data_IF_413813549920
#
_entry.id   IF_413813549920
#
_cell.length_a   1.000
_cell.length_b   1.000
_cell.length_c   1.000
_cell.angle_alpha   90.00
_cell.angle_beta   90.00
_cell.angle_gamma   90.00
#
_symmetry.space_group_name_H-M   'P 1'
#
loop_
_entity.id
_entity.type
_entity.pdbx_description
1 polymer ?
#
# COMPACT_ATOMS: atom_id res chain seq x y z
N UNK A 1 -1.05 -37.00 7.61
CA UNK A 1 -2.29 -35.09 7.41
C UNK A 1 -3.20 -36.09 6.85
N UNK A 2 -4.26 -35.74 7.45
CA UNK A 2 -5.80 -35.87 6.55
C UNK A 2 -5.70 -34.69 5.56
N UNK A 3 -6.25 -35.76 3.96
CA UNK A 3 -6.21 -34.29 3.35
C UNK A 3 -7.40 -33.07 3.45
N UNK A 4 -8.37 -33.48 4.71
CA UNK A 4 -9.41 -32.15 4.87
C UNK A 4 -8.53 -31.34 5.90
N UNK A 5 -7.38 -31.57 6.24
CA UNK A 5 -6.30 -30.75 7.67
C UNK A 5 -5.55 -29.97 6.64
N UNK A 6 -5.38 -30.46 5.40
CA UNK A 6 -4.81 -29.70 4.48
C UNK A 6 -4.80 -28.70 3.80
N UNK A 7 -6.77 -29.28 3.51
CA UNK A 7 -7.56 -28.22 2.83
C UNK A 7 -7.81 -27.03 3.53
N UNK A 8 -8.22 -26.65 5.12
CA UNK A 8 -8.58 -25.82 6.34
C UNK A 8 -7.29 -25.38 6.36
N UNK A 9 -5.79 -25.79 6.46
CA UNK A 9 -4.71 -25.02 6.27
C UNK A 9 -4.42 -23.76 5.24
N UNK A 10 -5.09 -24.39 4.37
CA UNK A 10 -5.28 -23.75 2.43
C UNK A 10 -6.28 -22.90 2.34
N UNK A 11 -7.31 -22.77 3.18
CA UNK A 11 -8.19 -21.63 3.33
C UNK A 11 -7.38 -20.38 4.17
N UNK A 12 -7.41 -19.04 3.59
CA UNK A 12 -7.18 -17.68 4.00
C UNK A 12 -7.75 -17.63 5.12
N UNK A 13 -7.72 -17.25 6.06
CA UNK A 13 -8.52 -16.98 7.19
C UNK A 13 -8.83 -15.68 6.94
N UNK A 14 -10.09 -15.70 6.38
CA UNK A 14 -11.61 -14.73 6.50
C UNK A 14 -11.61 -13.71 7.35
N UNK A 15 -11.19 -12.85 8.17
CA UNK A 15 -11.07 -11.72 9.39
C UNK A 15 -13.42 -11.63 9.31
N UNK A 16 -13.47 -12.21 10.34
CA UNK A 16 -15.01 -12.08 10.41
C UNK A 16 -15.65 -10.79 10.47
N UNK A 17 -15.13 -10.02 10.95
CA UNK A 17 -15.58 -8.25 11.10
C UNK A 17 -14.80 -7.46 9.67
N UNK A 18 -14.40 -8.34 8.95
CA UNK A 18 -13.84 -7.36 7.44
C UNK A 18 -12.70 -6.23 8.32
N UNK A 19 -12.19 -5.79 6.73
CA UNK A 19 -11.22 -4.82 7.47
C UNK A 19 -12.08 -3.52 7.87
N UNK A 20 -11.10 -2.47 8.68
CA UNK A 20 -11.12 -1.55 9.05
C UNK A 20 -11.74 -0.61 7.99
N UNK A 21 -13.08 0.16 8.78
CA UNK A 21 -13.49 1.21 6.86
C UNK A 21 -12.49 2.24 7.05
N UNK A 22 -11.57 3.00 7.61
CA UNK A 22 -10.55 3.51 7.32
C UNK A 22 -9.64 3.04 6.48
N UNK A 23 -9.03 1.69 6.51
CA UNK A 23 -8.21 0.79 5.79
C UNK A 23 -8.91 0.17 4.44
N UNK A 24 -10.08 0.18 4.89
CA UNK A 24 -10.87 -0.06 3.32
C UNK A 24 -10.71 1.09 2.27
N UNK A 25 -11.20 2.08 2.47
CA UNK A 25 -10.85 3.53 2.24
C UNK A 25 -9.81 3.69 1.72
N UNK A 26 -8.79 3.75 1.96
CA UNK A 26 -7.67 4.15 1.74
C UNK A 26 -7.08 2.71 0.53
N UNK A 27 -6.99 1.38 0.81
CA UNK A 27 -7.35 0.37 -0.16
C UNK A 27 -8.23 0.70 -1.16
N UNK A 28 -9.23 1.05 -1.63
CA UNK A 28 -9.90 1.09 -2.23
C UNK A 28 -9.09 2.62 -3.38
N UNK A 29 -9.02 3.56 -2.49
CA UNK A 29 -8.65 4.64 -3.12
C UNK A 29 -7.17 4.66 -3.88
N UNK A 30 -6.51 3.77 -3.33
CA UNK A 30 -5.20 3.48 -3.86
C UNK A 30 -5.77 2.16 -5.28
N UNK A 31 -6.20 1.45 -5.30
CA UNK A 31 -6.95 0.52 -6.29
C UNK A 31 -7.28 1.51 -7.48
N UNK A 32 -8.59 2.64 -6.75
CA UNK A 32 -8.65 3.34 -7.93
C UNK A 32 -7.74 4.22 -8.82
N UNK A 33 -6.59 4.35 -8.04
CA UNK A 33 -5.55 5.46 -8.76
C UNK A 33 -4.66 4.28 -9.29
N UNK A 34 -4.30 3.17 -9.16
CA UNK A 34 -4.09 2.20 -9.99
C UNK A 34 -4.64 2.17 -11.39
N UNK A 35 -5.72 1.70 -10.63
CA UNK A 35 -6.21 0.90 -12.65
C UNK A 35 -7.22 2.56 -13.06
N UNK A 36 -6.86 3.90 -12.82
CA UNK A 36 -6.88 5.04 -13.18
C UNK A 36 -5.62 5.07 -14.16
N UNK A 37 -4.46 4.48 -13.68
CA UNK A 37 -2.70 4.63 -14.40
C UNK A 37 -2.61 6.15 -13.50
N UNK A 38 -2.93 6.98 -12.44
CA UNK A 38 -2.39 7.65 -11.97
C UNK A 38 -1.45 6.93 -10.87
N UNK A 39 -1.44 6.31 -10.46
CA UNK A 39 0.31 5.70 -10.26
C UNK A 39 0.63 4.45 -10.98
N UNK A 40 1.34 4.34 -11.32
CA UNK A 40 2.56 3.08 -11.76
C UNK A 40 2.83 2.29 -10.39
N UNK A 41 2.01 0.96 -10.52
CA UNK A 41 3.26 0.29 -9.69
C UNK A 41 4.66 -0.46 -10.19
N UNK A 42 5.09 0.02 -11.07
CA UNK A 42 6.59 -0.15 -11.46
C UNK A 42 7.49 1.26 -11.88
N UNK A 43 7.08 2.57 -11.63
CA UNK A 43 7.44 4.00 -11.38
C UNK A 43 7.06 4.57 -10.42
N UNK A 44 8.36 4.59 -9.14
CA UNK A 44 8.22 5.41 -7.87
C UNK A 44 7.67 7.17 -7.60
N UNK A 45 8.31 7.22 -9.08
CA UNK A 45 8.12 9.15 -9.24
C UNK A 45 6.50 9.19 -9.32
N UNK A 46 5.74 7.98 -9.96
CA UNK A 46 4.16 8.52 -9.77
C UNK A 46 3.41 8.45 -8.47
N UNK A 47 4.46 8.08 -7.17
CA UNK A 47 4.04 8.08 -5.66
C UNK A 47 4.16 9.87 -5.30
N UNK A 48 5.01 10.64 -6.39
CA UNK A 48 5.64 11.73 -5.61
C UNK A 48 4.37 13.09 -6.15
N UNK A 49 4.45 13.24 -4.99
CA UNK A 49 3.93 14.72 -5.15
C UNK A 49 5.23 15.71 -5.46
N UNK A 50 5.38 16.06 -6.63
CA UNK A 50 6.02 17.09 -7.42
C UNK A 50 6.07 18.74 -6.76
N UNK A 51 4.99 19.04 -6.66
CA UNK A 51 4.53 20.26 -5.76
C UNK A 51 5.32 20.60 -4.85
N UNK A 52 5.33 19.56 -3.88
CA UNK A 52 6.31 19.29 -2.68
C UNK A 52 7.48 18.88 -2.36
N UNK A 53 7.54 18.14 -3.48
CA UNK A 53 9.30 17.15 -3.24
C UNK A 53 10.02 18.77 -3.96
N UNK A 54 9.86 19.25 -4.74
CA UNK A 54 10.61 20.24 -5.37
C UNK A 54 10.83 20.69 -4.57
N UNK A 55 10.01 21.01 -4.50
CA UNK A 55 10.59 22.57 -2.88
C UNK A 55 11.41 21.80 -0.98
N UNK A 56 11.62 20.51 -1.38
CA UNK A 56 12.44 19.96 -0.59
C UNK A 56 14.25 20.31 -0.97
N UNK A 57 15.21 20.43 0.36
CA UNK A 57 16.07 20.16 0.43
C UNK A 57 16.60 18.86 -0.39
N UNK A 58 18.28 18.87 -1.61
CA UNK A 58 18.21 17.67 -2.23
C UNK A 58 18.48 16.28 -1.01
N UNK A 59 18.79 16.55 -0.03
CA UNK A 59 18.83 15.49 1.04
C UNK A 59 17.76 14.31 1.37
N UNK A 60 16.69 15.66 1.49
CA UNK A 60 15.30 15.13 1.80
C UNK A 60 14.60 14.32 0.34
N UNK A 61 14.95 15.15 -0.37
CA UNK A 61 14.91 14.59 -2.14
C UNK A 61 15.06 13.43 -1.78
N UNK A 62 16.27 12.59 -1.63
CA UNK A 62 16.73 11.24 -2.41
C UNK A 62 16.41 10.65 -0.99
N UNK A 63 15.59 11.19 0.13
CA UNK A 63 15.05 10.05 0.92
C UNK A 63 14.16 10.07 0.91
N UNK A 64 12.91 10.51 0.56
CA UNK A 64 11.60 10.33 -0.40
C UNK A 64 11.79 9.61 -1.35
N UNK A 65 12.76 9.55 -2.22
CA UNK A 65 13.00 8.48 -3.71
C UNK A 65 13.43 6.99 -3.35
N UNK A 66 13.71 6.86 -1.82
CA UNK A 66 14.21 5.49 -1.57
C UNK A 66 13.33 5.43 -0.64
N UNK A 67 12.20 5.91 -0.16
CA UNK A 67 10.78 5.75 0.59
C UNK A 67 9.58 5.31 -0.14
N UNK A 68 9.73 6.23 -1.53
CA UNK A 68 8.78 6.02 -2.57
C UNK A 68 8.58 4.60 -3.10
N UNK A 69 10.42 3.99 -2.81
CA UNK A 69 10.25 2.43 -3.74
C UNK A 69 10.00 1.50 -3.07
N UNK A 70 10.34 1.71 -1.38
CA UNK A 70 9.45 0.58 -0.18
C UNK A 70 7.85 0.75 -0.33
N UNK A 71 7.41 2.40 -0.16
CA UNK A 71 6.14 2.08 -0.16
C UNK A 71 5.50 1.21 -1.46
N UNK A 72 6.05 1.97 -2.74
CA UNK A 72 5.57 1.32 -3.97
C UNK A 72 5.73 -0.17 -4.09
N UNK A 73 6.42 -0.62 -3.39
CA UNK A 73 7.02 -2.40 -3.06
C UNK A 73 5.63 -2.87 -2.40
N UNK A 74 5.32 -2.43 -1.40
CA UNK A 74 4.27 -2.85 -0.60
C UNK A 74 2.86 -2.52 -1.35
N UNK A 75 2.48 -1.57 -2.06
CA UNK A 75 1.38 -1.49 -2.23
C UNK A 75 1.14 -2.41 -4.07
N UNK A 76 1.89 -2.55 -4.46
CA UNK A 76 2.49 -3.75 -5.65
C UNK A 76 2.11 -4.87 -5.12
N UNK A 77 2.18 -5.35 -4.00
CA UNK A 77 1.63 -6.80 -3.11
C UNK A 77 0.59 -6.87 -2.53
N UNK A 78 0.49 -5.38 -2.36
CA UNK A 78 -1.23 -5.87 -2.13
C UNK A 78 -2.45 -5.72 -3.29
N UNK A 79 -1.70 -4.73 -4.16
CA UNK A 79 -2.44 -4.91 -5.70
C UNK A 79 -2.99 -6.50 -6.15
N UNK A 80 -1.42 -7.48 -5.83
CA UNK A 80 -0.98 -8.44 -6.79
C UNK A 80 -1.85 -9.19 -5.45
N UNK A 81 -2.37 -9.42 -4.42
CA UNK A 81 -3.01 -10.39 -3.51
C UNK A 81 -4.74 -9.82 -3.59
N UNK A 82 -5.07 -8.52 -3.84
CA UNK A 82 -6.24 -8.02 -4.35
C UNK A 82 -6.64 -9.13 -5.67
N UNK A 83 -5.86 -9.13 -6.43
CA UNK A 83 -6.11 -9.43 -8.04
C UNK A 83 -6.34 -10.82 -7.79
N UNK A 84 -5.74 -11.75 -7.02
CA UNK A 84 -5.75 -13.05 -6.98
C UNK A 84 -7.24 -13.50 -6.32
N UNK A 85 -7.66 -13.04 -5.09
CA UNK A 85 -8.70 -12.98 -4.51
C UNK A 85 -9.03 -11.72 -3.75
N UNK A 86 -10.04 -10.89 -4.65
CA UNK A 86 -10.83 -9.45 -4.24
C UNK A 86 -11.25 -9.74 -2.60
N UNK A 87 -10.83 -10.24 -1.82
CA UNK A 87 -10.63 -10.65 -0.40
C UNK A 87 -10.02 -9.77 0.38
N UNK A 88 -10.39 -9.15 1.30
CA UNK A 88 -10.21 -8.04 2.34
C UNK A 88 -9.65 -9.15 3.10
N UNK A 89 -8.31 -9.94 3.36
CA UNK A 89 -7.64 -11.03 3.95
C UNK A 89 -6.66 -9.85 5.10
N UNK A 90 -6.52 -10.60 6.47
CA UNK A 90 -5.88 -10.37 7.15
C UNK A 90 -4.15 -9.52 6.74
N UNK A 91 -3.70 -10.46 6.07
CA UNK A 91 -2.53 -9.87 5.26
C UNK A 91 -2.45 -8.55 4.72
N UNK A 92 -3.79 -8.26 3.93
CA UNK A 92 -4.17 -7.17 3.23
C UNK A 92 -4.20 -6.01 3.97
N UNK A 93 -5.02 -6.73 5.16
CA UNK A 93 -5.29 -5.18 6.18
C UNK A 93 -4.03 -4.75 6.88
N UNK A 94 -2.87 -5.75 6.91
CA UNK A 94 -1.80 -5.45 7.78
C UNK A 94 -0.85 -4.79 6.64
N UNK A 95 -0.92 -5.08 5.80
CA UNK A 95 0.00 -3.85 5.11
C UNK A 95 -0.36 -3.01 4.26
N UNK A 96 -1.53 -2.77 4.35
CA UNK A 96 -2.62 -1.13 4.41
C UNK A 96 -2.45 -0.43 5.21
N UNK A 97 -2.62 -0.95 6.91
CA UNK A 97 -2.14 -0.57 7.92
C UNK A 97 -0.51 0.24 7.55
N UNK A 98 0.05 -0.52 7.52
CA UNK A 98 1.49 -0.57 7.64
C UNK A 98 1.74 0.98 6.37
N UNK A 99 1.50 0.51 5.13
CA UNK A 99 1.56 1.73 4.26
C UNK A 99 0.92 2.97 4.67
N UNK A 100 -0.33 3.01 5.32
CA UNK A 100 -0.70 4.07 6.18
C UNK A 100 0.34 4.71 7.01
N UNK A 101 0.49 4.41 8.22
CA UNK A 101 1.34 4.30 9.35
C UNK A 101 3.00 5.05 9.05
N UNK A 102 3.72 4.23 8.07
CA UNK A 102 4.49 4.38 6.91
C UNK A 102 4.84 5.40 6.53
N UNK A 103 3.17 6.23 5.36
CA UNK A 103 3.27 7.24 5.22
C UNK A 103 3.29 8.65 5.87
N UNK A 104 2.31 8.51 6.90
CA UNK A 104 2.40 9.41 8.42
C UNK A 104 3.62 9.90 8.67
N UNK A 105 4.32 8.95 9.11
CA UNK A 105 5.79 8.99 9.67
C UNK A 105 7.01 9.77 8.61
N UNK A 106 6.74 9.37 7.35
CA UNK A 106 8.01 10.03 6.22
C UNK A 106 7.50 11.31 6.04
N UNK A 107 5.89 11.75 5.92
CA UNK A 107 5.69 13.00 5.47
C UNK A 107 5.75 14.18 7.18
N UNK A 108 6.17 13.35 8.53
CA UNK A 108 6.05 14.20 9.45
C UNK A 108 7.62 14.74 9.52
N UNK A 109 8.87 14.53 8.66
CA UNK A 109 10.12 14.67 8.29
C UNK A 109 9.84 15.49 7.14
N UNK A 110 9.34 14.90 5.98
CA UNK A 110 9.04 15.67 4.40
C UNK A 110 8.34 16.53 4.22
N UNK A 111 7.34 16.61 4.34
CA UNK A 111 6.31 17.08 4.22
C UNK A 111 5.26 16.25 3.22
N UNK A 112 4.08 16.74 3.11
CA UNK A 112 3.17 15.61 2.52
C UNK A 112 3.33 15.23 0.75
N UNK A 113 4.26 14.59 0.82
CA UNK A 113 5.05 14.07 -0.21
C UNK A 113 4.58 13.07 -1.33
N UNK A 114 3.54 12.46 -1.10
CA UNK A 114 3.06 10.95 -1.38
C UNK A 114 1.65 11.19 -1.95
N UNK A 115 1.12 11.07 -3.01
CA UNK A 115 -0.16 11.09 -3.21
C UNK A 115 -1.29 9.97 -3.10
N UNK A 116 -1.00 9.88 -1.81
CA UNK A 116 -1.98 8.20 -1.27
C UNK A 116 -1.84 8.62 0.28
#
# INVERSE_FOLDING_TARGET
>A
MDPQTQKRLNEPLVKPTGISPENQAFLNMVLDKVDRGQINLLMPSTLINHAIYDQLPPEKQGKVDFDAVNLLTTLRNIYDLWKIDKQPTFQIENMVHQVRVTKERLEEISGDVYVI
#
